data_IF_502072377001
#
_entry.id   IF_502072377001
#
_cell.length_a   1.000
_cell.length_b   1.000
_cell.length_c   1.000
_cell.angle_alpha   90.00
_cell.angle_beta   90.00
_cell.angle_gamma   90.00
#
_symmetry.space_group_name_H-M   'P 1'
#
loop_
_entity.id
_entity.type
_entity.pdbx_description
1 polymer ?
#
# COMPACT_ATOMS: atom_id res chain seq x y z
N UNK A 1 7.02 7.12 -38.55
CA UNK A 1 8.15 7.51 -37.75
C UNK A 1 7.27 6.68 -36.48
N UNK A 2 8.41 5.60 -35.69
CA UNK A 2 7.85 5.50 -34.52
C UNK A 2 8.34 6.81 -33.17
N UNK A 3 7.35 6.71 -32.44
CA UNK A 3 7.51 8.05 -31.31
C UNK A 3 8.72 7.17 -30.32
N UNK A 4 9.61 7.45 -30.57
CA UNK A 4 11.00 6.78 -29.55
C UNK A 4 10.55 7.56 -28.03
N UNK A 5 10.21 6.39 -26.78
CA UNK A 5 9.54 6.89 -25.55
C UNK A 5 10.87 7.18 -25.15
N UNK A 6 11.08 8.48 -23.89
CA UNK A 6 11.61 8.61 -23.25
C UNK A 6 11.76 7.57 -22.04
N UNK A 7 13.01 6.70 -22.11
CA UNK A 7 13.58 5.85 -20.59
C UNK A 7 12.86 6.34 -19.59
N UNK A 8 12.84 7.60 -19.44
CA UNK A 8 11.96 8.05 -18.29
C UNK A 8 10.65 8.53 -18.15
N UNK A 9 10.13 8.01 -19.44
CA UNK A 9 8.31 8.13 -19.32
C UNK A 9 7.70 7.28 -19.24
N UNK A 10 8.19 5.87 -18.61
CA UNK A 10 8.51 4.97 -18.45
C UNK A 10 7.65 4.73 -17.12
N UNK A 11 5.94 5.16 -17.15
CA UNK A 11 5.51 4.87 -15.28
C UNK A 11 5.49 3.64 -15.18
N UNK A 12 6.11 2.87 -14.19
CA UNK A 12 6.55 2.10 -13.57
C UNK A 12 5.19 1.15 -13.59
N UNK A 13 5.69 -0.24 -14.00
CA UNK A 13 4.61 -1.29 -14.32
C UNK A 13 4.01 -1.81 -12.76
N UNK A 14 2.60 -0.93 -13.04
CA UNK A 14 1.57 -1.14 -11.53
C UNK A 14 1.28 -2.71 -11.70
N UNK A 15 1.81 -3.67 -10.98
CA UNK A 15 0.79 -4.80 -10.77
C UNK A 15 -0.02 -5.25 -9.60
N UNK A 16 -0.99 -6.33 -9.75
CA UNK A 16 -1.73 -6.39 -8.37
C UNK A 16 -0.64 -7.63 -7.77
N UNK A 17 -0.93 -7.14 -6.50
CA UNK A 17 0.30 -7.92 -5.63
C UNK A 17 0.28 -9.56 -5.64
N UNK A 18 1.31 -10.69 -6.07
CA UNK A 18 1.28 -11.84 -5.96
C UNK A 18 2.66 -12.64 -5.29
N UNK A 19 2.37 -12.90 -4.51
CA UNK A 19 2.35 -13.80 -3.02
C UNK A 19 3.95 -14.50 -3.68
N UNK A 20 3.89 -14.87 -5.20
CA UNK A 20 5.25 -15.88 -5.37
C UNK A 20 5.98 -15.03 -6.10
N UNK A 21 5.66 -14.03 -6.28
CA UNK A 21 6.78 -12.77 -6.18
C UNK A 21 7.67 -12.32 -5.49
N UNK A 22 6.87 -11.93 -4.21
CA UNK A 22 7.16 -11.73 -2.67
C UNK A 22 8.31 -12.56 -2.16
N UNK A 23 9.33 -11.73 -1.45
CA UNK A 23 10.41 -11.97 -0.37
C UNK A 23 9.11 -12.29 0.44
N UNK A 24 8.68 -13.41 0.70
CA UNK A 24 7.83 -13.75 2.59
C UNK A 24 9.06 -14.07 3.61
N UNK A 25 8.65 -13.17 4.76
CA UNK A 25 9.16 -13.55 5.73
C UNK A 25 8.62 -14.27 6.97
N UNK A 26 9.30 -14.90 7.07
CA UNK A 26 8.62 -16.65 7.40
C UNK A 26 9.44 -16.23 9.31
N UNK A 27 8.05 -15.98 10.10
CA UNK A 27 7.78 -16.04 11.64
C UNK A 27 8.41 -17.01 12.04
N UNK A 28 8.82 -17.69 13.19
CA UNK A 28 8.40 -19.23 13.78
C UNK A 28 6.75 -18.82 14.32
N UNK A 29 5.55 -19.69 13.91
CA UNK A 29 4.08 -19.90 14.36
C UNK A 29 3.55 -19.35 13.51
N UNK A 30 3.76 -18.65 12.26
CA UNK A 30 3.05 -18.38 11.11
C UNK A 30 2.20 -17.05 11.16
N UNK A 31 2.89 -15.90 11.17
CA UNK A 31 2.27 -14.87 10.31
C UNK A 31 3.53 -14.49 9.35
N UNK A 32 2.85 -14.59 7.91
CA UNK A 32 3.95 -14.38 7.23
C UNK A 32 3.57 -12.75 6.23
N UNK A 33 4.92 -12.56 6.21
CA UNK A 33 4.47 -10.74 5.49
C UNK A 33 5.12 -10.50 4.49
N UNK A 34 5.34 -10.21 3.63
CA UNK A 34 5.72 -9.66 2.46
C UNK A 34 6.27 -7.57 2.38
N UNK A 35 7.01 -7.05 2.23
CA UNK A 35 7.44 -5.73 2.45
C UNK A 35 7.45 -5.33 0.41
N UNK A 36 6.66 -4.68 0.60
CA UNK A 36 6.65 -4.15 -1.67
C UNK A 36 6.64 -2.78 -1.46
N UNK A 37 6.80 -2.05 -2.20
CA UNK A 37 6.78 -0.70 -2.42
C UNK A 37 5.17 -1.00 -3.69
N UNK A 38 4.45 0.12 -3.02
CA UNK A 38 3.30 0.39 -3.58
C UNK A 38 2.84 2.22 -4.08
N UNK A 39 1.77 1.56 -4.96
CA UNK A 39 1.04 3.47 -5.30
C UNK A 39 -0.27 2.83 -4.49
N UNK A 40 -0.88 3.92 -3.60
CA UNK A 40 -2.15 4.19 -3.20
C UNK A 40 -3.28 4.58 -4.54
N UNK A 41 -4.12 3.94 -4.79
CA UNK A 41 -4.86 4.65 -5.84
C UNK A 41 -5.86 5.70 -5.30
N UNK A 42 -6.02 6.36 -6.02
CA UNK A 42 -7.04 7.85 -6.41
C UNK A 42 -8.29 7.70 -4.83
N UNK A 43 -9.09 6.56 -5.30
CA UNK A 43 -10.12 5.94 -4.41
C UNK A 43 -10.31 5.85 -3.16
N UNK A 44 -9.17 5.22 -2.86
CA UNK A 44 -8.81 5.20 -1.58
C UNK A 44 -9.13 6.25 -0.48
N UNK A 45 -10.36 6.41 0.03
CA UNK A 45 -10.69 7.82 0.99
C UNK A 45 -11.00 7.41 2.42
N UNK A 46 -10.15 8.20 3.57
CA UNK A 46 -9.99 8.78 4.42
C UNK A 46 -12.03 9.36 5.36
N UNK A 47 -12.67 8.63 6.27
CA UNK A 47 -13.87 9.10 6.80
C UNK A 47 -14.14 10.24 6.65
N UNK A 48 -13.23 11.20 6.49
CA UNK A 48 -13.06 13.11 6.89
C UNK A 48 -13.29 12.87 5.30
N UNK A 49 -12.76 12.20 4.62
CA UNK A 49 -13.37 12.46 2.96
C UNK A 49 -14.47 11.78 2.46
N UNK A 50 -15.21 11.11 3.00
CA UNK A 50 -16.15 10.45 2.66
C UNK A 50 -17.57 11.28 3.14
N UNK A 51 -18.99 11.18 2.57
CA UNK A 51 -20.09 11.34 2.81
C UNK A 51 -20.89 10.79 4.47
N UNK A 52 -20.87 11.64 5.29
CA UNK A 52 -21.48 11.29 6.44
C UNK A 52 -22.48 9.94 6.58
N UNK A 53 -22.23 8.97 6.58
CA UNK A 53 -23.22 7.98 6.30
C UNK A 53 -22.86 6.81 7.21
N UNK A 54 -23.77 5.59 7.82
CA UNK A 54 -23.12 4.74 8.22
C UNK A 54 -23.34 3.50 7.20
N UNK A 55 -23.16 3.68 6.24
CA UNK A 55 -23.14 2.13 4.85
C UNK A 55 -21.78 2.31 4.62
N UNK A 56 -21.35 0.85 4.62
CA UNK A 56 -20.23 0.09 4.12
C UNK A 56 -19.58 0.97 2.86
N UNK A 57 -18.36 1.47 2.72
CA UNK A 57 -18.39 2.17 1.33
C UNK A 57 -16.83 1.27 1.34
N UNK A 58 -16.96 0.94 -0.20
CA UNK A 58 -15.34 0.14 -0.68
C UNK A 58 -14.29 1.49 -0.69
N UNK A 59 -14.03 2.20 -0.87
CA UNK A 59 -13.45 3.71 -1.02
C UNK A 59 -12.61 3.66 0.62
N UNK A 60 -13.70 2.98 1.69
CA UNK A 60 -12.74 3.14 3.11
C UNK A 60 -12.20 1.79 3.27
N UNK A 61 -12.63 0.71 2.95
CA UNK A 61 -11.74 -0.08 2.83
C UNK A 61 -11.21 -0.75 2.07
N UNK A 62 -10.33 -0.03 1.19
CA UNK A 62 -9.32 0.02 0.30
C UNK A 62 -8.61 0.91 1.26
N UNK A 63 -8.69 2.45 1.27
CA UNK A 63 -7.78 2.80 2.34
C UNK A 63 -7.60 2.78 3.93
N UNK A 64 -8.01 1.60 4.45
CA UNK A 64 -8.40 1.16 5.82
C UNK A 64 -7.16 0.36 5.39
N UNK A 65 -7.24 -0.75 4.34
CA UNK A 65 -6.22 -1.85 4.05
C UNK A 65 -4.86 -1.23 3.93
N UNK A 66 -4.80 0.08 2.72
CA UNK A 66 -3.19 0.55 2.61
C UNK A 66 -2.72 1.14 4.09
N UNK A 67 -3.84 1.68 5.04
CA UNK A 67 -3.39 2.68 6.26
C UNK A 67 -2.31 1.35 7.25
N UNK A 68 -2.89 0.37 7.07
CA UNK A 68 -2.62 -1.15 8.33
C UNK A 68 -1.49 -1.14 7.35
N UNK A 69 -1.55 -1.70 6.35
CA UNK A 69 0.22 -2.34 5.51
C UNK A 69 1.19 -1.12 6.32
N UNK A 70 0.99 0.24 5.66
CA UNK A 70 1.77 1.35 6.22
C UNK A 70 2.05 1.34 7.28
N UNK A 71 1.01 1.11 8.44
CA UNK A 71 1.30 0.99 9.97
C UNK A 71 2.26 -0.11 9.93
N UNK A 72 2.00 -1.41 9.97
CA UNK A 72 2.32 -2.39 9.92
C UNK A 72 4.10 -2.16 9.77
N UNK A 73 4.02 -1.68 8.41
CA UNK A 73 5.74 -1.21 8.23
C UNK A 73 6.58 -0.83 9.09
N UNK A 74 6.08 0.97 9.30
CA UNK A 74 6.48 1.97 10.13
C UNK A 74 6.67 1.15 11.38
N UNK A 75 5.94 1.15 11.96
CA UNK A 75 5.98 -0.07 13.33
C UNK A 75 7.04 -0.81 13.13
N UNK A 76 6.99 -1.43 12.13
CA UNK A 76 8.44 -2.85 12.49
C UNK A 76 10.09 -1.65 12.37
N UNK A 77 10.14 -0.53 11.87
CA UNK A 77 10.92 -0.05 12.13
C UNK A 77 11.25 1.18 13.17
N UNK A 78 9.87 1.85 13.54
CA UNK A 78 9.88 2.34 14.55
C UNK A 78 8.44 2.45 15.72
N UNK A 79 8.80 2.05 16.65
CA UNK A 79 8.02 1.39 17.71
C UNK A 79 7.02 2.57 18.01
N UNK A 80 7.18 3.60 17.78
CA UNK A 80 6.60 4.82 18.07
C UNK A 80 5.23 5.34 17.20
N UNK A 81 5.63 4.59 16.23
CA UNK A 81 4.48 4.97 15.00
C UNK A 81 3.02 4.89 15.20
N UNK A 82 2.25 6.10 14.99
CA UNK A 82 1.10 5.85 15.47
C UNK A 82 0.13 5.80 14.51
N UNK A 83 -0.84 5.51 14.50
CA UNK A 83 -2.31 5.10 13.01
C UNK A 83 -2.45 6.39 13.04
N UNK A 84 -2.49 7.87 13.41
CA UNK A 84 -3.29 8.99 12.59
C UNK A 84 -1.52 9.32 11.74
N UNK A 85 -0.49 8.80 12.32
CA UNK A 85 0.59 9.25 10.71
C UNK A 85 0.70 8.51 9.66
N UNK A 86 0.32 7.12 10.28
CA UNK A 86 -0.51 6.63 9.29
C UNK A 86 -1.74 6.27 7.60
N UNK A 87 -2.74 7.24 8.28
CA UNK A 87 -3.42 7.88 7.62
C UNK A 87 -3.19 9.34 7.17
N UNK A 88 -2.17 10.19 7.78
CA UNK A 88 -1.65 10.91 7.27
C UNK A 88 -0.74 10.57 5.70
N UNK A 89 0.32 9.61 5.89
CA UNK A 89 1.13 9.37 5.23
C UNK A 89 0.26 8.76 4.21
N UNK A 90 -1.20 7.89 4.04
CA UNK A 90 -1.29 7.69 3.19
C UNK A 90 -2.04 8.36 2.36
N UNK A 91 -2.64 9.52 2.70
CA UNK A 91 -3.51 10.34 2.05
C UNK A 91 -2.43 11.50 1.17
N UNK A 92 -1.02 11.69 2.24
CA UNK A 92 0.12 12.02 1.06
C UNK A 92 0.46 11.50 -0.27
N UNK A 93 1.06 10.04 0.46
CA UNK A 93 1.28 9.07 -1.09
C UNK A 93 0.27 9.30 -1.83
N UNK A 94 -1.09 8.51 -1.78
CA UNK A 94 -2.08 8.91 -2.55
C UNK A 94 -1.76 10.19 -3.58
N UNK A 95 -2.15 11.60 -2.62
CA UNK A 95 -2.58 12.63 -3.66
C UNK A 95 -1.49 12.96 -4.55
N UNK A 96 0.17 12.86 -3.96
CA UNK A 96 1.32 12.77 -4.54
C UNK A 96 1.46 12.02 -5.51
N UNK A 97 0.92 10.90 -5.60
CA UNK A 97 1.27 9.57 -6.16
C UNK A 97 2.23 8.83 -5.70
N UNK A 98 3.21 8.88 -4.60
CA UNK A 98 4.43 8.83 -4.73
C UNK A 98 3.91 7.50 -4.26
N UNK A 99 5.33 6.62 -4.18
CA UNK A 99 5.41 4.79 -3.97
C UNK A 99 6.13 4.66 -2.62
N UNK A 100 5.60 4.24 -2.24
CA UNK A 100 5.43 4.20 -0.64
C UNK A 100 6.17 2.76 0.13
N UNK A 101 6.93 2.21 0.54
CA UNK A 101 6.93 0.69 1.36
C UNK A 101 5.80 0.54 2.11
N UNK A 102 5.63 -0.55 2.04
CA UNK A 102 4.13 -1.34 3.55
C UNK A 102 4.56 -3.06 3.00
N UNK A 103 3.83 -3.14 4.52
CA UNK A 103 3.96 -4.77 4.92
C UNK A 103 2.66 -5.12 4.78
N UNK A 104 2.40 -6.35 3.84
CA UNK A 104 1.44 -6.84 3.58
C UNK A 104 1.54 -8.18 4.43
N UNK A 105 0.28 -8.36 4.80
CA UNK A 105 -0.30 -9.59 5.87
C UNK A 105 -0.51 -10.81 4.94
N UNK A 106 0.30 -11.73 4.43
CA UNK A 106 -0.64 -12.54 3.56
C UNK A 106 -1.88 -13.38 3.70
N UNK A 107 -2.62 -13.62 4.77
CA UNK A 107 -3.79 -13.69 5.50
C UNK A 107 -4.67 -12.87 5.15
N UNK A 108 -4.83 -12.04 5.26
CA UNK A 108 -5.82 -10.47 4.88
C UNK A 108 -6.56 -10.48 3.29
N UNK A 109 -5.93 -11.10 2.36
CA UNK A 109 -6.73 -11.10 1.18
C UNK A 109 -6.37 -9.78 0.81
N UNK A 110 -5.50 -8.66 1.16
CA UNK A 110 -5.33 -7.58 0.83
C UNK A 110 -4.06 -7.46 -0.66
N UNK A 111 -4.57 -7.18 -1.59
CA UNK A 111 -3.87 -7.18 -2.82
C UNK A 111 -3.51 -5.73 -3.39
N UNK A 112 -2.29 -4.92 -3.40
CA UNK A 112 -2.24 -3.61 -2.91
C UNK A 112 -1.83 -3.68 -4.96
N UNK A 113 -1.42 -2.30 -5.32
CA UNK A 113 -1.04 -1.89 -6.33
C UNK A 113 0.77 -1.80 -6.27
N UNK A 114 1.26 -2.82 -6.54
CA UNK A 114 2.72 -3.23 -6.53
C UNK A 114 3.53 -2.75 -7.13
N UNK A 115 4.42 -2.13 -7.37
CA UNK A 115 5.59 -0.99 -8.15
C UNK A 115 6.58 -1.90 -8.20
N UNK A 116 7.45 -2.65 -6.91
CA UNK A 116 8.64 -3.49 -6.74
C UNK A 116 8.29 -4.05 -5.46
N UNK A 117 8.78 -5.36 -5.87
CA UNK A 117 9.16 -6.40 -4.85
C UNK A 117 10.24 -6.18 -3.90
N UNK A 118 10.36 -5.93 -2.34
CA UNK A 118 11.34 -5.31 -1.22
C UNK A 118 12.48 -6.76 -1.51
N UNK A 119 13.17 -7.05 -1.32
CA UNK A 119 14.60 -8.15 -1.19
C UNK A 119 14.69 -8.14 0.69
#
# INVERSE_FOLDING_TARGET
MPKQLNIFDVEPAICEFDVMKANVKRGAGRTTYADVRVQVPKNAKGTDELPRTTKQDDRYDIFEQYVMAIWRFQRAVDKFFNWDTAEELCKAARDKKEIIPVRVYLGSGFKPNVVEYMR
#
